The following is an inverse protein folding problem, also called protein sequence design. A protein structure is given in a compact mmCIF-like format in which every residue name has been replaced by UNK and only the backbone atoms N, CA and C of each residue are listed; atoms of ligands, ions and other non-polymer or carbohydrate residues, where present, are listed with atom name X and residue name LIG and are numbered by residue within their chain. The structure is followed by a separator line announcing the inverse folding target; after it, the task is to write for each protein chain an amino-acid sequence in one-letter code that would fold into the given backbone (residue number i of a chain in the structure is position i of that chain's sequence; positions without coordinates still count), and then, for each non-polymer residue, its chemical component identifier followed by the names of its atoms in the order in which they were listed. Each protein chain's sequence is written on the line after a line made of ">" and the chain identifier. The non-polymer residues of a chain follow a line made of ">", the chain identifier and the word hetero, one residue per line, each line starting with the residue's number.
data_IF_907487968018
#
_entry.id   IF_907487968018
#
_cell.length_a   1.000
_cell.length_b   1.000
_cell.length_c   1.000
_cell.angle_alpha   90.00
_cell.angle_beta   90.00
_cell.angle_gamma   90.00
#
_symmetry.space_group_name_H-M   'P 1'
#
loop_
_entity.id
_entity.type
_entity.pdbx_description
1 polymer ?
#
# COMPACT_ATOMS: atom_id res chain seq x y z
N UNK A 1 -8.35 -57.25 27.31
CA UNK A 1 -8.96 -55.76 26.79
C UNK A 1 -7.88 -54.77 27.96
N UNK A 2 -7.18 -54.96 29.05
CA UNK A 2 -6.19 -53.78 29.30
C UNK A 2 -5.10 -53.73 28.44
N UNK A 3 -4.38 -54.63 27.55
CA UNK A 3 -3.04 -54.37 26.73
C UNK A 3 -3.45 -53.97 25.49
N UNK A 4 -4.60 -53.97 25.24
CA UNK A 4 -4.91 -53.32 23.79
C UNK A 4 -4.45 -51.77 24.23
N UNK A 5 -5.99 -51.36 24.99
CA UNK A 5 -5.57 -49.87 25.53
C UNK A 5 -4.30 -49.17 25.67
N UNK A 6 -3.32 -49.92 26.35
CA UNK A 6 -2.39 -48.99 26.42
C UNK A 6 -1.15 -49.46 24.83
N UNK A 7 -1.28 -50.01 24.16
CA UNK A 7 -0.75 -49.98 22.74
C UNK A 7 -1.40 -48.78 21.73
N UNK A 8 -2.66 -48.76 22.06
CA UNK A 8 -3.29 -47.64 21.61
C UNK A 8 -3.17 -46.04 21.98
N UNK A 9 -2.40 -46.39 23.19
CA UNK A 9 -1.79 -44.97 23.94
C UNK A 9 -0.81 -44.97 23.40
N UNK A 10 0.54 -45.35 23.43
CA UNK A 10 1.71 -45.39 23.16
C UNK A 10 1.56 -44.79 21.71
N UNK A 11 0.92 -45.78 20.70
CA UNK A 11 1.26 -45.04 19.11
C UNK A 11 0.20 -43.91 19.22
N UNK A 12 -0.61 -43.24 19.95
CA UNK A 12 -1.40 -42.01 19.63
C UNK A 12 0.02 -40.89 20.46
N UNK A 13 0.65 -41.55 21.63
CA UNK A 13 1.84 -40.20 22.23
C UNK A 13 2.84 -40.44 20.94
N UNK A 14 2.90 -41.20 20.05
CA UNK A 14 4.05 -41.15 19.14
C UNK A 14 3.52 -40.43 17.94
N UNK A 15 2.25 -40.63 17.47
CA UNK A 15 1.76 -39.65 16.64
C UNK A 15 1.25 -37.99 16.86
N UNK A 16 0.98 -37.88 18.28
CA UNK A 16 1.42 -36.26 18.68
C UNK A 16 2.83 -35.87 19.39
N UNK A 17 3.85 -36.85 18.94
CA UNK A 17 5.01 -36.44 19.31
C UNK A 17 5.81 -36.76 17.84
N UNK A 18 5.07 -36.37 16.88
CA UNK A 18 5.93 -35.85 15.49
C UNK A 18 5.97 -34.42 15.83
N UNK A 19 7.00 -33.67 15.58
CA UNK A 19 6.93 -32.11 15.71
C UNK A 19 6.50 -31.78 13.78
N UNK A 20 5.50 -31.51 14.44
CA UNK A 20 5.32 -30.82 12.78
C UNK A 20 6.18 -29.89 12.44
N UNK A 21 7.46 -30.69 11.44
CA UNK A 21 8.25 -29.69 10.44
C UNK A 21 7.38 -28.97 9.98
N UNK A 22 7.10 -27.44 10.14
CA UNK A 22 6.65 -26.12 9.82
C UNK A 22 7.64 -26.43 8.48
N UNK A 23 6.73 -26.42 7.65
CA UNK A 23 7.61 -26.31 6.30
C UNK A 23 8.49 -24.90 6.30
N UNK A 24 9.70 -25.10 6.59
CA UNK A 24 10.59 -23.91 6.41
C UNK A 24 10.29 -23.54 4.91
N UNK A 25 9.83 -22.42 4.66
CA UNK A 25 9.69 -21.57 3.15
C UNK A 25 11.04 -21.60 2.32
N UNK A 26 11.43 -22.10 1.99
CA UNK A 26 12.54 -21.66 1.27
C UNK A 26 13.08 -20.36 0.90
N UNK A 27 13.41 -19.68 1.65
CA UNK A 27 14.19 -18.54 0.78
C UNK A 27 14.75 -18.26 -0.60
N UNK A 28 14.14 -18.00 -1.33
CA UNK A 28 15.44 -17.88 -2.43
C UNK A 28 15.86 -16.44 -2.81
N UNK A 29 17.31 -16.29 -2.73
CA UNK A 29 17.86 -15.25 -3.23
C UNK A 29 17.58 -15.19 -4.93
N UNK A 30 17.16 -14.13 -4.76
CA UNK A 30 17.63 -13.89 -7.40
C UNK A 30 18.70 -12.43 -6.91
N UNK A 31 19.72 -13.27 -7.48
CA UNK A 31 20.95 -12.09 -7.78
C UNK A 31 20.97 -12.01 -9.64
N UNK A 32 20.57 -10.76 -9.77
CA UNK A 32 20.68 -10.18 -10.78
C UNK A 32 21.42 -9.81 -10.92
N UNK A 33 22.44 -10.57 -12.03
CA UNK A 33 23.42 -10.17 -12.87
C UNK A 33 23.51 -8.83 -13.80
N UNK A 34 23.89 -7.67 -13.27
CA UNK A 34 23.80 -6.07 -14.14
C UNK A 34 24.09 -5.10 -13.34
N UNK A 35 24.12 -4.05 -14.25
CA UNK A 35 24.13 -2.43 -13.40
C UNK A 35 22.59 -1.74 -12.65
N UNK A 36 22.26 -3.23 -12.09
CA UNK A 36 21.16 -3.19 -10.82
C UNK A 36 21.70 -3.04 -9.41
N UNK A 37 23.13 -2.94 -9.28
CA UNK A 37 23.68 -3.26 -7.61
C UNK A 37 23.42 -1.99 -6.59
N UNK A 38 22.44 -0.93 -6.98
CA UNK A 38 22.94 0.26 -6.15
C UNK A 38 21.11 0.64 -6.48
N UNK A 39 20.25 -0.07 -7.06
CA UNK A 39 18.59 1.29 -6.75
C UNK A 39 17.93 0.30 -5.86
N UNK A 40 17.34 1.07 -5.16
CA UNK A 40 16.48 -0.05 -3.96
C UNK A 40 15.09 -0.09 -4.72
N UNK A 41 14.49 -0.83 -3.88
CA UNK A 41 13.47 -1.45 -4.37
C UNK A 41 12.28 -0.93 -3.54
N UNK A 42 10.83 0.53 -4.00
CA UNK A 42 10.11 1.38 -3.24
C UNK A 42 9.25 0.16 -3.13
N UNK A 43 8.46 -0.82 -3.95
CA UNK A 43 7.52 -0.94 -3.99
C UNK A 43 7.37 -2.40 -4.65
N UNK A 44 6.26 -3.24 -4.58
CA UNK A 44 6.09 -4.21 -5.26
C UNK A 44 4.85 -4.55 -5.80
N UNK A 45 4.30 -5.01 -6.81
CA UNK A 45 2.84 -5.18 -7.15
C UNK A 45 3.24 -6.59 -7.98
N UNK A 46 2.01 -7.46 -7.95
CA UNK A 46 1.84 -8.75 -8.46
C UNK A 46 0.81 -8.18 -9.59
N UNK A 47 0.54 -8.26 -10.71
CA UNK A 47 -0.54 -8.31 -11.84
C UNK A 47 -1.34 -9.85 -12.04
N UNK A 48 -2.74 -9.69 -12.81
CA UNK A 48 -3.38 -10.78 -12.74
C UNK A 48 -3.19 -12.05 -13.43
N UNK A 49 -1.69 -11.56 -14.36
CA UNK A 49 -0.91 -12.70 -15.10
C UNK A 49 -0.52 -13.22 -14.05
N UNK A 50 0.17 -12.91 -13.01
CA UNK A 50 1.05 -13.40 -11.80
C UNK A 50 2.66 -12.69 -12.25
N UNK A 51 3.13 -12.27 -12.88
CA UNK A 51 4.27 -11.00 -13.38
C UNK A 51 4.61 -10.33 -12.29
N UNK A 52 5.61 -10.00 -11.77
CA UNK A 52 5.72 -8.91 -10.48
C UNK A 52 6.42 -8.16 -11.02
N UNK A 53 5.75 -6.85 -10.66
CA UNK A 53 6.44 -5.16 -11.31
C UNK A 53 6.67 -4.63 -9.86
N UNK A 54 8.21 -4.26 -10.47
CA UNK A 54 8.83 -3.28 -9.10
C UNK A 54 9.15 -2.31 -9.43
N UNK A 55 9.05 -1.24 -8.39
CA UNK A 55 9.12 0.09 -8.42
C UNK A 55 10.60 0.50 -7.83
N UNK A 56 11.19 0.94 -8.25
CA UNK A 56 12.67 1.63 -8.03
C UNK A 56 12.69 2.90 -8.21
N UNK A 57 13.80 3.53 -7.27
CA UNK A 57 14.63 4.56 -7.75
C UNK A 57 14.73 5.37 -9.48
N UNK A 58 15.08 4.57 -10.06
CA UNK A 58 15.48 4.56 -11.56
C UNK A 58 13.90 4.37 -12.68
N UNK A 59 13.07 4.09 -11.82
CA UNK A 59 11.75 3.59 -12.63
C UNK A 59 11.33 2.33 -12.67
N UNK A 60 10.19 1.61 -13.22
CA UNK A 60 9.75 0.39 -13.27
C UNK A 60 10.64 -1.16 -13.37
N UNK A 61 10.07 -1.87 -12.82
CA UNK A 61 11.25 -3.29 -13.85
C UNK A 61 9.89 -4.17 -13.96
N UNK A 62 9.52 -5.29 -14.27
CA UNK A 62 9.13 -6.16 -14.57
C UNK A 62 9.59 -7.96 -14.57
N UNK A 63 9.64 -8.81 -13.62
CA UNK A 63 9.69 -9.81 -13.08
C UNK A 63 9.03 -10.89 -13.73
N UNK A 64 9.33 -11.91 -14.24
CA UNK A 64 9.03 -12.79 -14.80
C UNK A 64 9.12 -14.24 -14.21
N UNK A 65 9.98 -14.29 -13.04
CA UNK A 65 10.00 -15.35 -12.19
C UNK A 65 11.53 -15.69 -12.65
N UNK A 66 12.27 -15.22 -13.87
CA UNK A 66 13.48 -15.76 -14.03
C UNK A 66 14.43 -14.18 -14.53
N UNK A 67 14.06 -13.29 -15.27
CA UNK A 67 14.85 -12.01 -15.75
C UNK A 67 14.11 -11.18 -15.01
N UNK A 68 14.68 -9.57 -14.84
CA UNK A 68 14.58 -8.79 -14.37
C UNK A 68 14.73 -7.93 -15.88
N UNK A 69 13.17 -7.72 -16.40
CA UNK A 69 13.78 -6.10 -17.31
C UNK A 69 12.78 -4.70 -17.13
N UNK A 70 13.75 -3.92 -17.66
CA UNK A 70 13.47 -2.18 -17.64
C UNK A 70 12.06 -2.16 -18.36
N UNK A 71 10.79 -1.59 -17.49
CA UNK A 71 9.72 -0.88 -18.16
C UNK A 71 10.06 0.44 -19.09
N UNK A 72 10.50 0.29 -20.52
CA UNK A 72 11.17 1.45 -20.97
C UNK A 72 10.02 2.25 -21.49
N UNK A 73 9.84 3.70 -20.83
CA UNK A 73 8.74 4.42 -21.61
C UNK A 73 9.13 5.75 -21.20
N UNK A 74 8.92 6.54 -21.82
CA UNK A 74 8.94 8.25 -22.05
C UNK A 74 8.60 8.98 -21.02
N UNK A 75 7.61 8.40 -20.47
CA UNK A 75 6.77 8.98 -19.37
C UNK A 75 7.28 8.68 -18.13
N UNK A 76 7.66 7.16 -17.76
CA UNK A 76 8.68 6.49 -16.84
C UNK A 76 9.59 6.22 -15.97
N UNK A 77 10.52 6.07 -17.58
CA UNK A 77 11.84 5.84 -17.52
C UNK A 77 12.46 6.97 -16.42
N UNK A 78 13.53 6.62 -15.65
CA UNK A 78 14.43 7.35 -15.37
C UNK A 78 13.48 7.65 -13.40
N UNK A 79 12.73 7.81 -13.32
CA UNK A 79 11.56 8.46 -12.58
C UNK A 79 12.07 7.78 -10.84
N UNK A 80 11.84 8.59 -9.75
CA UNK A 80 11.78 7.60 -8.70
C UNK A 80 10.08 7.07 -8.57
N UNK A 81 9.99 6.21 -8.42
CA UNK A 81 8.62 5.31 -7.98
C UNK A 81 8.79 4.98 -6.66
N UNK A 82 7.45 5.64 -6.05
CA UNK A 82 7.49 5.71 -4.79
C UNK A 82 6.37 4.84 -4.51
N UNK A 83 5.28 4.31 -5.65
CA UNK A 83 4.44 3.00 -5.22
C UNK A 83 4.07 2.49 -6.81
N UNK A 84 3.44 1.25 -6.35
CA UNK A 84 2.75 0.66 -7.81
C UNK A 84 1.74 0.36 -7.25
N UNK A 85 0.80 0.07 -7.89
CA UNK A 85 -0.80 -0.27 -7.38
C UNK A 85 -1.46 -1.04 -8.62
N UNK A 86 -2.11 -2.09 -8.80
CA UNK A 86 -2.68 -2.71 -10.03
C UNK A 86 -4.11 -2.60 -10.43
N UNK A 87 -4.71 -2.38 -11.34
CA UNK A 87 -6.35 -2.47 -10.92
C UNK A 87 -6.55 -2.93 -12.87
N UNK A 88 -7.05 -4.39 -13.08
CA UNK A 88 -7.57 -4.57 -14.38
C UNK A 88 -6.25 -5.40 -15.12
N UNK A 89 -6.01 -4.52 -16.27
CA UNK A 89 -5.00 -4.55 -17.08
C UNK A 89 -4.26 -3.22 -16.52
N UNK A 90 -4.17 -2.77 -15.93
CA UNK A 90 -3.92 -0.73 -15.89
C UNK A 90 -2.74 -1.25 -14.33
N UNK A 91 -1.72 -0.97 -14.79
CA UNK A 91 -0.69 -0.54 -13.24
C UNK A 91 -0.14 1.07 -13.06
N UNK A 92 -0.98 1.44 -12.08
CA UNK A 92 -0.98 2.68 -11.92
C UNK A 92 0.58 3.27 -10.71
N UNK A 93 1.39 3.97 -11.58
CA UNK A 93 2.64 4.62 -11.12
C UNK A 93 2.64 5.56 -10.49
N UNK A 94 2.79 5.81 -9.18
CA UNK A 94 3.03 7.19 -8.15
C UNK A 94 4.57 7.11 -8.62
N UNK A 95 5.26 8.50 -8.48
CA UNK A 95 6.14 8.82 -9.09
C UNK A 95 6.08 10.22 -8.26
N UNK A 96 7.43 10.67 -7.69
CA UNK A 96 8.23 12.03 -7.40
C UNK A 96 7.02 13.10 -8.43
N UNK A 97 7.31 12.86 -9.87
CA UNK A 97 6.61 14.09 -10.89
C UNK A 97 5.52 13.57 -11.57
N UNK A 98 4.03 12.74 -10.48
CA UNK A 98 3.03 12.20 -11.06
C UNK A 98 2.79 10.93 -10.67
N UNK A 99 1.46 10.85 -10.71
CA UNK A 99 0.69 9.37 -11.05
C UNK A 99 0.14 9.04 -12.44
N UNK A 100 0.85 8.15 -13.46
CA UNK A 100 0.61 7.83 -14.62
C UNK A 100 -0.17 5.93 -14.18
N UNK A 101 -0.86 5.50 -15.35
CA UNK A 101 -1.85 4.63 -15.92
C UNK A 101 -0.95 4.11 -17.37
N UNK A 102 -0.06 2.73 -17.04
CA UNK A 102 0.40 2.39 -17.91
C UNK A 102 -0.53 1.03 -18.52
N UNK A 103 -1.27 0.90 -19.00
CA UNK A 103 -2.02 -0.45 -19.55
C UNK A 103 -0.96 -1.10 -20.23
N UNK A 104 -0.46 -2.35 -19.54
CA UNK A 104 0.29 -3.74 -20.06
C UNK A 104 0.12 -4.31 -21.03
N UNK A 105 -1.21 -4.52 -21.75
CA UNK A 105 -1.83 -4.85 -22.69
C UNK A 105 -1.09 -3.94 -24.19
N UNK A 106 -1.19 -3.07 -24.42
CA UNK A 106 -1.29 -2.22 -25.41
C UNK A 106 0.05 -1.71 -24.99
N UNK A 107 0.53 -1.33 -23.95
CA UNK A 107 1.96 -0.53 -24.14
C UNK A 107 1.50 0.51 -24.11
N UNK A 108 0.56 1.34 -23.94
CA UNK A 108 0.30 2.65 -23.50
C UNK A 108 0.40 3.57 -22.17
N UNK A 109 0.93 4.72 -22.07
CA UNK A 109 1.08 4.82 -20.58
C UNK A 109 0.76 6.44 -21.02
N UNK A 110 -0.11 7.13 -19.69
CA UNK A 110 -0.85 8.74 -19.61
C UNK A 110 -0.79 8.55 -18.23
N UNK A 111 -0.24 10.02 -18.22
CA UNK A 111 -0.52 10.64 -17.06
C UNK A 111 -2.25 11.00 -16.35
N UNK A 112 -2.49 10.50 -15.61
CA UNK A 112 -3.80 10.36 -15.09
C UNK A 112 -4.35 11.95 -15.03
N UNK A 113 -3.76 12.67 -14.56
CA UNK A 113 -4.30 14.20 -14.22
C UNK A 113 -3.65 14.83 -14.74
N UNK A 114 -3.47 16.26 -15.56
CA UNK A 114 -3.27 17.23 -15.38
C UNK A 114 -2.77 17.77 -14.36
N UNK A 115 -3.41 18.02 -13.13
CA UNK A 115 -3.32 18.31 -12.03
C UNK A 115 -2.34 17.67 -11.12
N UNK A 116 -1.63 16.15 -11.50
CA UNK A 116 -1.03 15.83 -10.87
C UNK A 116 0.70 15.39 -11.12
N UNK A 117 0.58 16.51 -12.55
CA UNK A 117 2.10 16.97 -12.99
C UNK A 117 2.54 17.38 -12.50
N UNK A 118 4.12 17.05 -12.19
CA UNK A 118 5.07 17.60 -11.10
C UNK A 118 4.79 17.82 -9.29
N UNK A 119 4.11 16.61 -9.26
CA UNK A 119 3.53 16.33 -7.67
C UNK A 119 4.19 14.79 -7.56
N UNK A 120 4.68 14.80 -6.14
CA UNK A 120 5.33 13.95 -5.54
C UNK A 120 4.09 12.94 -4.85
N UNK A 121 3.65 11.88 -5.48
CA UNK A 121 2.84 10.91 -5.28
C UNK A 121 2.77 9.72 -4.15
N UNK A 122 2.16 10.04 -3.20
CA UNK A 122 2.86 8.94 -2.17
C UNK A 122 1.62 7.78 -2.17
N UNK A 123 0.28 8.06 -2.43
CA UNK A 123 -0.71 6.89 -2.63
C UNK A 123 -1.52 7.54 -3.53
N UNK A 124 -2.15 5.90 -4.17
CA UNK A 124 -3.67 6.28 -4.80
C UNK A 124 -4.25 5.07 -4.35
N UNK A 125 -5.40 5.36 -4.13
CA UNK A 125 -6.61 4.07 -4.30
C UNK A 125 -7.76 4.48 -4.65
N UNK A 126 -8.40 3.60 -4.79
CA UNK A 126 -9.94 3.68 -5.25
C UNK A 126 -11.04 2.80 -4.76
N UNK A 127 -12.29 3.43 -4.73
CA UNK A 127 -13.27 2.68 -5.21
C UNK A 127 -14.11 2.11 -5.73
N UNK A 128 -15.64 2.59 -5.72
CA UNK A 128 -16.91 2.39 -6.65
C UNK A 128 -16.62 3.32 -7.09
N UNK A 129 -16.79 4.48 -6.37
CA UNK A 129 -17.21 6.05 -6.71
C UNK A 129 -16.16 6.75 -7.03
N UNK A 130 -15.05 6.80 -6.53
CA UNK A 130 -14.01 8.17 -6.26
C UNK A 130 -12.87 6.98 -6.88
N UNK A 131 -11.67 7.99 -6.66
CA UNK A 131 -10.08 7.86 -7.08
C UNK A 131 -9.33 9.00 -6.08
N UNK A 132 -9.07 8.38 -5.04
CA UNK A 132 -8.25 9.53 -3.99
C UNK A 132 -6.54 9.41 -4.22
N UNK A 133 -6.38 10.70 -4.44
CA UNK A 133 -4.57 10.62 -4.69
C UNK A 133 -3.98 11.90 -3.98
N UNK A 134 -3.17 10.97 -3.18
CA UNK A 134 -1.96 11.61 -2.03
C UNK A 134 -0.96 11.91 -2.56
N UNK A 135 -0.31 13.32 -2.43
CA UNK A 135 0.68 13.65 -2.44
C UNK A 135 1.30 13.97 -0.88
N UNK A 136 2.64 14.49 -1.09
CA UNK A 136 3.06 14.86 0.13
C UNK A 136 1.93 15.95 0.82
N UNK A 137 1.65 16.39 0.59
CA UNK A 137 0.61 17.45 1.34
C UNK A 137 -0.84 17.64 1.42
N UNK A 138 -1.20 17.28 0.15
CA UNK A 138 -2.70 17.81 -0.25
C UNK A 138 -3.47 16.13 -0.92
N UNK A 139 -4.51 15.87 -0.64
CA UNK A 139 -5.45 14.84 -1.24
C UNK A 139 -6.15 15.48 -2.31
N UNK A 140 -6.57 14.85 -3.67
CA UNK A 140 -7.26 14.84 -4.29
C UNK A 140 -8.26 13.94 -4.71
N UNK A 141 -9.47 13.95 -4.73
CA UNK A 141 -10.42 13.62 -5.11
C UNK A 141 -10.92 13.86 -6.42
N UNK A 142 -11.05 12.45 -7.31
CA UNK A 142 -11.37 12.52 -8.72
C UNK A 142 -12.70 11.51 -9.01
N UNK A 143 -13.59 11.92 -10.11
CA UNK A 143 -14.65 10.67 -10.26
C UNK A 143 -13.42 9.45 -10.75
N UNK A 144 -14.72 8.79 -11.30
CA UNK A 144 -14.28 7.45 -11.75
C UNK A 144 -13.39 7.81 -13.30
N UNK A 145 -13.66 9.02 -13.75
CA UNK A 145 -13.07 9.34 -15.10
C UNK A 145 -12.00 10.50 -15.16
N UNK A 146 -11.47 10.48 -13.91
CA UNK A 146 -10.33 11.45 -13.58
C UNK A 146 -10.74 12.93 -13.85
N UNK A 147 -12.36 12.96 -13.48
CA UNK A 147 -12.82 14.18 -13.68
C UNK A 147 -12.50 15.06 -12.20
N UNK A 148 -11.95 16.17 -11.57
CA UNK A 148 -11.40 16.65 -10.74
C UNK A 148 -13.03 17.16 -9.72
N UNK A 149 -13.26 16.53 -8.72
CA UNK A 149 -13.76 16.93 -7.87
C UNK A 149 -13.77 17.87 -6.77
N UNK A 150 -12.78 17.13 -5.71
CA UNK A 150 -12.42 17.99 -4.48
C UNK A 150 -10.96 18.12 -4.34
N UNK A 151 -10.35 18.99 -3.36
CA UNK A 151 -8.79 19.02 -2.68
C UNK A 151 -8.91 19.21 -1.62
N UNK A 152 -8.29 18.33 -0.44
CA UNK A 152 -7.71 19.15 0.96
C UNK A 152 -6.57 18.91 0.59
N UNK A 153 -6.14 20.56 1.40
CA UNK A 153 -4.89 20.25 1.99
C UNK A 153 -4.60 20.30 3.66
N UNK A 154 -3.52 19.12 3.96
CA UNK A 154 -3.58 18.85 5.45
C UNK A 154 -2.79 19.79 6.10
N UNK A 155 -3.22 21.05 6.22
CA UNK A 155 -2.66 21.59 6.92
C UNK A 155 -2.60 21.91 8.72
N UNK A 156 -1.72 21.45 8.76
CA UNK A 156 -1.46 22.98 10.78
C UNK A 156 -0.37 23.43 10.62
N UNK A 157 -0.39 24.30 11.16
CA UNK A 157 0.27 25.80 10.54
C UNK A 157 1.77 25.47 11.68
N UNK A 158 2.18 24.31 12.26
CA UNK A 158 3.52 24.30 12.38
C UNK A 158 4.14 22.60 11.91
N UNK A 159 5.08 22.84 11.32
CA UNK A 159 6.12 21.81 10.88
C UNK A 159 5.24 21.02 10.01
N UNK A 160 5.87 20.74 9.07
CA UNK A 160 6.28 19.57 8.08
C UNK A 160 5.07 18.19 7.93
N UNK A 161 4.08 18.59 8.39
CA UNK A 161 3.47 17.60 8.63
C UNK A 161 2.76 17.01 6.97
N UNK A 162 3.99 16.40 6.36
CA UNK A 162 4.05 15.72 5.42
C UNK A 162 2.79 13.94 5.14
N UNK A 163 2.23 13.66 4.61
CA UNK A 163 1.34 12.49 4.09
C UNK A 163 2.88 11.43 4.03
N UNK A 164 2.22 10.43 4.47
CA UNK A 164 3.45 9.34 4.63
C UNK A 164 2.91 8.00 3.82
N UNK A 165 1.28 8.15 4.04
CA UNK A 165 0.47 6.65 3.70
C UNK A 165 -0.76 7.02 3.75
N UNK A 166 -1.78 6.31 2.78
CA UNK A 166 -3.00 6.26 2.60
C UNK A 166 -3.62 4.99 2.55
N UNK A 167 -5.03 4.84 3.60
CA UNK A 167 -5.77 3.74 2.75
C UNK A 167 -7.06 4.26 3.22
N UNK A 168 -7.93 3.02 1.70
CA UNK A 168 -9.26 4.10 1.94
C UNK A 168 -10.20 2.76 2.84
N UNK A 169 -11.16 2.85 3.24
CA UNK A 169 -12.30 2.07 3.88
C UNK A 169 -13.69 2.65 3.87
N UNK A 170 -14.51 1.83 3.10
CA UNK A 170 -16.04 2.07 2.85
C UNK A 170 -16.04 3.03 1.60
N UNK A 171 -16.96 3.68 1.44
CA UNK A 171 -17.25 4.01 0.47
C UNK A 171 -16.52 5.76 0.62
N UNK A 172 -16.63 6.23 1.70
CA UNK A 172 -16.92 7.33 2.04
C UNK A 172 -15.22 8.05 3.52
N UNK A 173 -14.50 6.86 3.47
CA UNK A 173 -13.29 7.76 4.62
C UNK A 173 -12.17 6.89 3.83
N UNK A 174 -11.26 7.77 4.31
CA UNK A 174 -10.15 7.58 4.17
C UNK A 174 -8.94 8.02 5.67
N UNK A 175 -8.05 7.05 6.10
CA UNK A 175 -7.43 7.14 6.31
C UNK A 175 -5.73 7.95 6.14
N UNK A 176 -5.09 8.71 6.33
CA UNK A 176 -3.87 9.16 6.01
C UNK A 176 -2.64 9.24 7.32
N UNK A 177 -1.49 8.56 7.42
CA UNK A 177 -0.58 8.70 8.12
C UNK A 177 0.21 9.69 7.29
N UNK A 178 0.99 10.48 8.99
CA UNK A 178 1.52 11.73 8.68
C UNK A 178 2.76 11.88 9.76
N UNK A 179 3.87 12.69 9.31
CA UNK A 179 4.68 12.78 9.92
C UNK A 179 4.53 13.04 11.73
N UNK A 180 2.90 13.32 12.18
CA UNK A 180 2.74 14.21 13.51
C UNK A 180 1.82 13.24 13.57
N UNK A 181 1.33 12.02 13.34
CA UNK A 181 -0.02 11.15 13.42
C UNK A 181 -1.25 10.42 12.13
N UNK A 182 -2.27 10.59 12.99
CA UNK A 182 -3.30 9.87 12.18
C UNK A 182 -4.24 10.61 11.92
N UNK A 183 -4.84 10.43 11.13
CA UNK A 183 -5.61 12.00 10.44
C UNK A 183 -6.86 11.25 9.77
N UNK A 184 -7.75 11.13 9.97
CA UNK A 184 -9.72 10.66 8.65
C UNK A 184 -10.02 11.82 8.50
N UNK A 185 -10.26 11.63 6.84
CA UNK A 185 -10.86 12.30 5.78
C UNK A 185 -12.09 11.84 5.65
N UNK A 186 -13.87 12.40 5.75
CA UNK A 186 -14.62 11.97 5.11
C UNK A 186 -15.10 12.64 4.08
N UNK A 187 -15.81 12.03 3.35
CA UNK A 187 -16.14 12.51 1.76
C UNK A 187 -17.32 12.36 1.84
N UNK A 188 -18.19 13.19 1.70
CA UNK A 188 -19.48 13.78 1.63
C UNK A 188 -20.30 13.32 0.44
N UNK A 189 -21.71 13.21 0.42
CA UNK A 189 -21.84 12.57 -0.75
C UNK A 189 -21.93 13.23 -2.44
N UNK A 190 -21.73 14.62 -1.32
CA UNK A 190 -21.82 16.00 -2.73
C UNK A 190 -20.19 16.19 -3.11
N UNK A 191 -19.19 15.41 -2.62
CA UNK A 191 -17.81 15.73 -2.84
C UNK A 191 -17.43 16.02 -1.68
N UNK A 192 -17.89 16.69 -0.93
CA UNK A 192 -17.27 17.59 -0.08
C UNK A 192 -16.61 16.73 1.20
N UNK A 193 -15.33 16.92 1.36
CA UNK A 193 -14.38 16.88 2.57
C UNK A 193 -14.06 17.20 3.88
N UNK A 194 -14.36 16.40 5.26
CA UNK A 194 -14.17 16.73 6.32
C UNK A 194 -12.65 15.87 6.36
N UNK A 195 -11.83 16.78 7.66
CA UNK A 195 -10.68 15.89 7.79
C UNK A 195 -10.53 16.24 9.49
N UNK A 196 -10.21 15.04 10.65
CA UNK A 196 -10.55 15.02 11.66
C UNK A 196 -8.92 14.71 12.33
N UNK A 197 -8.33 15.14 13.33
CA UNK A 197 -7.25 14.05 13.62
C UNK A 197 -7.35 13.18 14.65
N UNK A 198 -7.70 11.72 14.18
CA UNK A 198 -7.44 10.93 15.52
C UNK A 198 -6.46 10.44 16.26
N UNK A 199 -5.11 11.32 16.10
CA UNK A 199 -3.75 10.84 16.84
C UNK A 199 -3.03 11.70 15.92
N UNK A 200 -2.36 12.74 17.70
CA UNK A 200 -1.09 13.27 17.52
C UNK A 200 -0.32 13.05 18.14
N UNK A 201 1.11 13.05 17.52
CA UNK A 201 2.37 12.56 18.08
C UNK A 201 3.19 12.06 17.17
N UNK A 202 3.96 10.91 16.95
CA UNK A 202 4.74 9.86 16.30
C UNK A 202 4.51 9.88 15.09
N UNK A 203 5.34 9.72 14.08
CA UNK A 203 5.43 9.39 12.47
C UNK A 203 4.68 8.17 12.14
N UNK A 204 3.87 7.64 11.56
CA UNK A 204 2.65 7.12 10.91
C UNK A 204 4.00 6.70 9.65
N UNK A 205 4.60 5.39 9.42
CA UNK A 205 5.43 5.33 8.21
C UNK A 205 4.34 4.65 7.22
N UNK A 206 3.62 3.37 7.64
CA UNK A 206 3.02 2.82 6.81
C UNK A 206 1.45 2.81 7.17
N UNK A 207 0.11 2.61 6.27
CA UNK A 207 -0.99 1.62 6.83
C UNK A 207 -1.38 1.21 5.92
N UNK A 208 -1.86 -0.25 6.53
CA UNK A 208 -2.56 -0.88 5.73
C UNK A 208 -3.84 -1.93 6.45
N UNK A 209 -4.74 -2.23 5.63
CA UNK A 209 -6.07 -3.17 5.55
C UNK A 209 -5.84 -4.24 5.15
N UNK A 210 -6.33 -5.36 6.41
CA UNK A 210 -6.11 -6.57 6.08
C UNK A 210 -7.39 -7.26 5.31
N UNK A 211 -7.18 -8.65 4.83
CA UNK A 211 -8.42 -9.01 3.85
C UNK A 211 -9.39 -9.36 5.56
N UNK A 212 -9.00 -9.14 6.78
CA UNK A 212 -10.23 -9.28 7.90
C UNK A 212 -10.84 -7.70 8.37
N UNK A 213 -10.68 -6.89 7.58
CA UNK A 213 -11.04 -5.29 8.45
C UNK A 213 -10.22 -4.96 9.21
N UNK A 214 -8.92 -5.44 9.74
CA UNK A 214 -7.55 -5.24 10.52
C UNK A 214 -7.10 -4.51 9.71
N UNK A 215 -6.82 -2.17 10.67
CA UNK A 215 -5.92 -1.91 9.94
C UNK A 215 -4.82 -1.88 10.91
N UNK A 216 -3.65 -1.84 10.14
CA UNK A 216 -2.25 -2.09 11.10
C UNK A 216 -1.39 -1.14 10.77
N UNK A 217 -1.09 -0.41 11.53
CA UNK A 217 -0.04 0.77 11.70
C UNK A 217 1.10 0.77 11.75
N UNK A 218 2.21 1.30 10.87
CA UNK A 218 3.39 1.08 11.50
C UNK A 218 4.14 2.48 11.99
N UNK A 219 4.40 2.54 13.48
CA UNK A 219 4.64 3.39 14.02
C UNK A 219 6.19 3.59 14.39
N UNK A 220 7.08 4.06 13.91
CA UNK A 220 8.49 4.03 14.51
C UNK A 220 9.10 2.19 14.07
N UNK A 221 9.12 2.13 15.59
CA UNK A 221 9.60 0.28 15.32
C UNK A 221 8.32 -0.53 15.77
N UNK A 222 7.43 0.03 15.87
CA UNK A 222 6.26 -0.65 16.92
C UNK A 222 5.25 -0.62 15.35
N UNK A 223 4.50 -1.67 15.73
CA UNK A 223 3.59 -2.20 14.25
C UNK A 223 1.99 -2.65 15.69
N UNK A 224 0.99 -1.60 14.93
CA UNK A 224 0.33 -1.66 15.97
C UNK A 224 -0.99 -2.09 15.03
N UNK A 225 -2.31 -2.58 15.63
CA UNK A 225 -3.61 -2.84 14.95
C UNK A 225 -4.96 -2.40 15.54
N UNK A 226 -6.04 -2.33 14.86
CA UNK A 226 -6.98 -1.96 15.17
C UNK A 226 -7.99 -2.54 14.65
N UNK A 227 -9.81 -2.61 15.23
CA UNK A 227 -10.33 -3.36 14.42
C UNK A 227 -11.24 -1.91 13.69
N UNK A 228 -10.74 -1.72 11.89
CA UNK A 228 -11.59 -0.51 11.45
C UNK A 228 -12.74 0.32 11.98
N UNK A 229 -13.44 -0.76 11.85
CA UNK A 229 -15.16 -0.40 12.55
C UNK A 229 -15.35 0.42 13.54
N UNK A 230 -14.25 0.23 14.47
CA UNK A 230 -14.18 0.65 15.89
C UNK A 230 -13.26 2.24 16.01
N UNK A 231 -12.60 2.86 15.21
CA UNK A 231 -11.86 3.80 15.23
C UNK A 231 -12.35 5.06 15.64
N UNK A 232 -13.46 5.65 15.10
CA UNK A 232 -14.21 6.82 15.37
C UNK A 232 -14.61 6.71 17.10
N UNK A 233 -14.33 5.82 18.07
CA UNK A 233 -14.90 5.63 19.48
C UNK A 233 -13.59 5.10 20.12
N UNK A 234 -12.32 5.20 19.43
CA UNK A 234 -11.06 4.71 20.45
C UNK A 234 -10.26 5.92 20.13
N UNK A 235 -9.75 6.87 21.38
CA UNK A 235 -8.48 7.35 21.92
C UNK A 235 -7.53 6.26 21.53
N UNK A 236 -6.40 6.56 20.33
CA UNK A 236 -5.69 5.63 19.98
C UNK A 236 -4.80 5.83 21.57
N UNK A 237 -4.79 6.44 22.25
CA UNK A 237 -3.91 6.12 23.70
C UNK A 237 -3.34 4.66 24.09
N UNK A 238 -4.95 3.90 23.60
CA UNK A 238 -4.83 2.24 24.22
C UNK A 238 -4.18 1.34 22.73
N UNK A 239 -3.45 1.06 21.97
CA UNK A 239 -3.02 0.44 21.10
C UNK A 239 -1.90 0.14 21.45
N UNK A 240 -1.64 -1.60 22.35
CA UNK A 240 -0.74 -2.43 22.53
C UNK A 240 -0.50 -3.67 21.35
#
# INVERSE_FOLDING_TARGET
>A
MKHISKVILVLLCILLSYPFYGMAQNIKSFDFKGNFFYNTITSIEQDTLGFMWLGLDNGVFLFDGYSLQPLIHSMISDRYVNFLSHRKTTLYIGTNEGLYAYNYINNQCDLCSPLLKSRNIIAYQCNSDYQVVATDREVFLFDYNWNFIHKITIYKESLNNHITSMVIYGNQEALLGTESGLVIIHIENDGKTKSNTLYSGDKIVQLFIDSRNKLWICRGEEILYSNIDTLDSVEISGFK
#
